data_IF_676165079841
#
_entry.id   IF_676165079841
#
_cell.length_a   1.000
_cell.length_b   1.000
_cell.length_c   1.000
_cell.angle_alpha   90.00
_cell.angle_beta   90.00
_cell.angle_gamma   90.00
#
_symmetry.space_group_name_H-M   'P 1'
#
loop_
_entity.id
_entity.type
_entity.pdbx_description
1 polymer ?
#
# COMPACT_ATOMS: atom_id res chain seq x y z
N UNK A 1 -9.83 -2.90 -13.88
CA UNK A 1 -8.94 -2.06 -15.63
C UNK A 1 -7.43 -1.50 -15.03
N UNK A 2 -6.84 -1.44 -16.32
CA UNK A 2 -5.78 -0.96 -16.49
C UNK A 2 -5.92 0.38 -17.06
N UNK A 3 -5.97 1.96 -16.57
CA UNK A 3 -6.68 2.53 -17.46
C UNK A 3 -5.80 3.22 -18.52
N UNK A 4 -4.21 2.62 -18.47
CA UNK A 4 -3.16 2.62 -19.46
C UNK A 4 -2.64 1.47 -19.65
N UNK A 5 -1.48 0.99 -20.89
CA UNK A 5 -0.65 0.23 -20.34
C UNK A 5 0.50 0.18 -19.75
N UNK A 6 0.64 -1.47 -19.05
CA UNK A 6 1.90 -1.27 -18.39
C UNK A 6 3.73 -1.09 -19.66
N UNK A 7 4.60 -0.89 -18.77
CA UNK A 7 5.70 -0.68 -19.38
C UNK A 7 6.05 -1.99 -20.93
N UNK A 8 5.05 -3.19 -20.72
CA UNK A 8 5.35 -3.67 -21.41
C UNK A 8 4.16 -4.15 -22.45
N UNK A 9 2.77 -3.41 -22.66
CA UNK A 9 2.02 -3.09 -23.44
C UNK A 9 0.87 -3.51 -22.94
N UNK A 10 0.58 -4.31 -21.97
CA UNK A 10 -0.51 -4.78 -20.79
C UNK A 10 -1.66 -4.09 -20.56
N UNK A 11 -2.77 -4.09 -21.40
CA UNK A 11 -3.66 -3.54 -20.60
C UNK A 11 -5.27 -4.12 -20.31
N UNK A 12 -4.96 -5.05 -19.61
CA UNK A 12 -6.08 -5.58 -18.73
C UNK A 12 -7.42 -4.74 -18.53
N UNK A 13 -8.71 -5.51 -18.77
CA UNK A 13 -9.71 -5.03 -18.64
C UNK A 13 -11.16 -5.86 -18.06
N UNK A 14 -11.81 -5.68 -16.62
CA UNK A 14 -12.25 -6.72 -16.17
C UNK A 14 -11.86 -8.00 -15.62
N UNK A 15 -10.26 -8.17 -15.73
CA UNK A 15 -9.80 -9.35 -15.85
C UNK A 15 -9.22 -9.70 -14.16
N UNK A 16 -10.04 -11.02 -13.82
CA UNK A 16 -9.37 -11.69 -11.97
C UNK A 16 -7.62 -11.70 -12.10
N UNK A 17 -7.34 -11.22 -11.50
CA UNK A 17 -5.40 -11.43 -10.62
C UNK A 17 -5.18 -12.70 -10.95
N UNK A 18 -6.25 -13.80 -9.62
CA UNK A 18 -5.98 -14.94 -9.53
C UNK A 18 -7.20 -15.91 -9.80
N UNK A 19 -7.09 -17.02 -10.21
CA UNK A 19 -8.48 -17.50 -10.96
C UNK A 19 -9.04 -18.02 -9.42
N UNK A 20 -8.44 -18.51 -8.83
CA UNK A 20 -8.48 -19.50 -7.34
C UNK A 20 -8.83 -18.54 -5.99
N UNK A 21 -7.74 -17.20 -6.22
CA UNK A 21 -8.00 -16.34 -5.53
C UNK A 21 -9.47 -15.65 -4.88
N UNK A 22 -9.79 -15.21 -3.58
CA UNK A 22 -10.84 -14.68 -2.89
C UNK A 22 -10.88 -12.96 -4.03
N UNK A 23 -12.04 -12.52 -3.50
CA UNK A 23 -11.98 -11.14 -4.40
C UNK A 23 -11.41 -10.05 -3.75
N UNK A 24 -10.78 -10.17 -1.98
CA UNK A 24 -9.83 -9.34 -2.43
C UNK A 24 -8.82 -10.10 -0.56
N UNK A 25 -7.51 -8.97 -0.59
CA UNK A 25 -6.80 -9.69 0.58
C UNK A 25 -6.82 -8.38 1.30
N UNK A 26 -6.80 -8.23 2.65
CA UNK A 26 -6.61 -7.42 3.89
C UNK A 26 -4.44 -7.59 3.84
N UNK A 27 -4.02 -6.19 4.06
CA UNK A 27 -3.15 -6.00 4.32
C UNK A 27 -2.49 -6.81 6.21
N UNK A 28 -1.49 -7.83 5.95
CA UNK A 28 -1.20 -8.39 7.35
C UNK A 28 -0.15 -7.43 8.45
N UNK A 29 0.05 -6.37 7.30
CA UNK A 29 1.07 -5.21 8.63
C UNK A 29 0.24 -4.69 9.73
N UNK A 30 0.35 -3.92 10.46
CA UNK A 30 -0.20 -3.32 11.30
C UNK A 30 -0.15 -1.71 10.99
N UNK A 31 -1.07 -1.65 9.72
CA UNK A 31 -1.26 0.02 8.94
C UNK A 31 -1.51 0.76 9.88
N UNK A 32 -2.50 0.53 10.79
CA UNK A 32 -2.92 1.84 11.79
C UNK A 32 -1.84 2.68 12.57
N UNK A 33 -1.39 1.53 13.32
CA UNK A 33 0.27 1.62 14.15
C UNK A 33 0.87 2.39 13.19
N UNK A 34 1.19 1.91 11.96
CA UNK A 34 2.62 2.74 10.65
C UNK A 34 2.12 4.19 10.88
N UNK A 35 0.80 4.55 10.54
CA UNK A 35 0.32 5.69 10.25
C UNK A 35 0.24 6.22 11.48
N UNK A 36 0.49 5.81 12.71
CA UNK A 36 0.35 6.88 13.94
C UNK A 36 1.73 6.88 14.30
N UNK A 37 2.75 6.10 13.90
CA UNK A 37 4.04 6.52 13.94
C UNK A 37 4.16 7.27 13.22
N UNK A 38 3.71 7.29 11.85
CA UNK A 38 4.30 8.50 10.66
C UNK A 38 3.72 9.84 11.33
N UNK A 39 2.57 9.86 11.67
CA UNK A 39 2.08 10.91 12.16
C UNK A 39 2.78 11.92 13.34
N UNK A 40 2.55 10.57 14.37
CA UNK A 40 3.78 11.34 15.47
C UNK A 40 4.93 12.33 14.71
N UNK A 41 5.52 11.82 13.92
CA UNK A 41 6.93 12.73 13.55
C UNK A 41 6.41 13.70 12.58
N UNK A 42 4.95 14.17 12.46
CA UNK A 42 4.56 15.46 11.87
C UNK A 42 4.59 15.06 10.15
N UNK A 43 4.22 14.16 9.77
CA UNK A 43 4.55 13.33 8.19
C UNK A 43 2.95 12.89 8.01
N UNK A 44 2.66 13.44 7.22
CA UNK A 44 0.85 13.17 6.60
C UNK A 44 0.81 11.91 6.43
N UNK A 45 0.16 10.94 6.85
CA UNK A 45 -0.31 9.60 6.46
C UNK A 45 -1.94 9.44 6.74
N UNK A 46 -2.08 8.24 6.21
CA UNK A 46 -3.60 7.98 6.28
C UNK A 46 -3.64 6.30 5.94
N UNK A 47 -4.88 5.47 6.09
CA UNK A 47 -4.84 4.56 5.63
C UNK A 47 -5.98 4.63 4.08
N UNK A 48 -5.55 3.92 3.10
CA UNK A 48 -6.23 3.93 2.22
C UNK A 48 -6.63 2.62 1.68
N UNK A 49 -8.20 2.50 1.65
CA UNK A 49 -8.66 1.51 1.74
C UNK A 49 -8.82 0.54 -0.23
N UNK A 50 -7.68 1.42 -0.76
CA UNK A 50 -8.43 0.63 -1.97
C UNK A 50 -6.48 1.36 -2.90
N UNK A 51 -6.27 0.10 -3.38
CA UNK A 51 -4.34 0.40 -3.76
C UNK A 51 -4.59 0.39 -5.55
N UNK A 52 -6.28 0.79 -5.47
CA UNK A 52 -6.34 1.66 -7.59
C UNK A 52 -7.01 -0.19 -8.07
N UNK A 53 -6.79 0.00 -9.24
CA UNK A 53 -6.86 -1.29 -10.72
C UNK A 53 -5.97 -1.51 -10.98
N UNK A 54 -4.40 -0.79 -10.80
CA UNK A 54 -3.51 -1.19 -11.76
C UNK A 54 -2.30 -1.98 -11.33
N UNK A 55 -1.22 -1.60 -11.93
CA UNK A 55 -0.10 -2.49 -11.76
C UNK A 55 0.30 -3.02 -9.88
N UNK A 56 0.11 -1.97 -9.13
CA UNK A 56 -0.01 -1.61 -7.83
C UNK A 56 -0.42 -2.51 -6.62
N UNK A 57 -1.69 -2.62 -7.34
CA UNK A 57 -3.05 -3.34 -6.64
C UNK A 57 -2.48 -5.08 -7.17
N UNK A 58 -2.37 -4.98 -8.46
CA UNK A 58 -2.06 -6.12 -9.27
C UNK A 58 -0.82 -7.26 -7.75
N UNK A 59 0.70 -6.25 -7.46
CA UNK A 59 1.07 -6.62 -6.57
C UNK A 59 0.88 -6.75 -5.45
N UNK A 60 0.15 -6.11 -4.93
CA UNK A 60 -0.30 -6.37 -3.74
C UNK A 60 -1.02 -7.59 -3.79
N UNK A 61 -2.04 -7.46 -4.40
CA UNK A 61 -3.11 -8.85 -4.35
C UNK A 61 -2.15 -10.12 -4.50
N UNK A 62 -1.04 -9.97 -5.48
CA UNK A 62 0.38 -11.27 -5.74
C UNK A 62 0.80 -11.92 -4.94
N UNK A 63 1.17 -10.81 -4.41
CA UNK A 63 2.16 -10.63 -2.83
C UNK A 63 1.15 -11.93 -1.85
N UNK A 64 0.06 -11.28 -1.17
CA UNK A 64 -0.75 -11.86 -0.18
C UNK A 64 -1.40 -12.89 -0.82
N UNK A 65 -1.57 -13.33 -1.64
CA UNK A 65 -2.11 -14.50 -2.51
C UNK A 65 -1.26 -15.75 -2.14
N UNK A 66 0.11 -15.11 -2.89
CA UNK A 66 1.35 -16.09 -3.20
C UNK A 66 1.71 -16.53 -1.40
N UNK A 67 1.48 -15.75 -0.59
CA UNK A 67 1.86 -15.67 0.90
C UNK A 67 0.77 -16.36 1.55
N UNK A 68 -1.13 -16.57 0.79
CA UNK A 68 -2.06 -17.34 1.69
C UNK A 68 -1.56 -18.78 1.53
N UNK A 69 -1.44 -19.38 0.22
CA UNK A 69 -0.60 -20.40 -0.11
C UNK A 69 -0.03 -21.26 0.66
N UNK A 70 1.23 -20.09 0.55
CA UNK A 70 2.29 -20.74 1.74
C UNK A 70 2.11 -20.77 3.57
N UNK A 71 1.15 -20.04 3.63
CA UNK A 71 0.83 -20.10 5.04
C UNK A 71 0.26 -21.37 5.61
N UNK A 72 -0.24 -22.57 4.23
CA UNK A 72 -0.43 -23.74 4.47
C UNK A 72 0.40 -24.57 5.17
N UNK A 73 2.16 -23.86 4.67
CA UNK A 73 3.14 -24.34 4.94
C UNK A 73 3.83 -24.06 6.57
N UNK A 74 2.77 -23.18 7.35
CA UNK A 74 3.12 -22.28 8.36
C UNK A 74 4.32 -20.93 8.52
N UNK A 75 4.13 -20.34 6.94
CA UNK A 75 4.77 -18.93 6.85
C UNK A 75 4.20 -18.12 8.02
N UNK A 76 5.17 -17.03 9.02
CA UNK A 76 4.60 -16.29 9.81
C UNK A 76 4.81 -14.43 8.68
N UNK A 77 5.43 -14.71 7.96
CA UNK A 77 5.16 -13.69 7.18
C UNK A 77 4.45 -12.88 7.00
N UNK A 78 4.44 -10.87 7.34
CA UNK A 78 3.44 -10.12 7.13
C UNK A 78 3.83 -9.25 5.57
N UNK A 79 2.65 -8.91 4.96
CA UNK A 79 2.60 -7.79 3.91
C UNK A 79 1.49 -6.80 3.93
N UNK A 80 2.31 -5.97 3.05
CA UNK A 80 1.36 -4.74 2.58
C UNK A 80 1.83 -3.36 1.64
N UNK A 81 1.04 -2.36 1.93
CA UNK A 81 1.74 -1.80 0.57
C UNK A 81 1.39 -0.34 0.84
N UNK A 82 2.12 0.72 0.40
CA UNK A 82 2.57 1.74 1.00
C UNK A 82 2.41 2.95 -0.60
N UNK A 83 1.49 3.34 -0.73
CA UNK A 83 1.52 4.20 -1.70
C UNK A 83 2.30 5.70 -1.38
N UNK A 84 3.07 6.37 -2.22
CA UNK A 84 3.71 8.06 -2.04
C UNK A 84 3.10 8.56 -2.90
N UNK A 85 3.24 9.84 -2.40
CA UNK A 85 2.88 11.09 -3.46
C UNK A 85 4.19 11.14 -4.29
N UNK A 86 4.20 12.21 -5.51
CA UNK A 86 5.02 12.58 -6.77
C UNK A 86 6.31 13.60 -5.39
N UNK A 87 7.06 13.67 -6.16
CA UNK A 87 8.35 14.33 -5.79
C UNK A 87 7.75 15.57 -6.14
N UNK A 88 8.41 16.97 -5.67
CA UNK A 88 8.22 17.92 -6.50
C UNK A 88 8.62 18.26 -7.81
N UNK A 89 9.90 17.89 -7.98
CA UNK A 89 9.86 17.62 -9.23
C UNK A 89 9.70 16.85 -10.56
N UNK A 90 8.19 16.07 -10.40
CA UNK A 90 7.64 15.68 -10.86
C UNK A 90 6.19 16.22 -11.25
N UNK A 91 5.59 17.58 -10.77
CA UNK A 91 4.67 18.39 -10.68
C UNK A 91 5.01 19.73 -10.84
N UNK A 92 6.51 20.18 -11.62
CA UNK A 92 6.25 21.39 -11.44
C UNK A 92 5.60 21.97 -12.72
N UNK A 93 4.77 21.57 -13.19
CA UNK A 93 3.60 21.61 -14.13
C UNK A 93 2.33 21.33 -14.04
N UNK A 94 2.11 21.18 -12.57
CA UNK A 94 1.18 20.63 -12.28
C UNK A 94 0.53 21.19 -10.89
N UNK A 95 0.07 22.33 -11.02
CA UNK A 95 -0.13 23.45 -9.53
C UNK A 95 -1.34 22.99 -8.58
N UNK A 96 -2.13 21.94 -9.40
CA UNK A 96 -2.87 21.50 -8.01
C UNK A 96 -2.47 20.17 -7.87
N UNK A 97 -1.60 19.51 -7.60
CA UNK A 97 -1.48 18.23 -7.38
C UNK A 97 -0.57 18.59 -6.25
N UNK A 98 -0.68 17.32 -4.97
CA UNK A 98 0.09 17.62 -3.94
C UNK A 98 1.32 16.65 -4.31
N UNK A 99 2.67 17.39 -3.15
CA UNK A 99 3.95 16.47 -3.81
C UNK A 99 4.63 16.42 -2.33
N UNK A 100 5.54 15.25 -2.29
CA UNK A 100 6.43 15.49 -0.85
C UNK A 100 7.68 15.14 -1.04
N UNK A 101 9.14 16.20 -0.10
CA UNK A 101 9.84 15.84 -1.00
C UNK A 101 10.94 14.19 -0.38
N UNK A 102 11.58 13.82 -1.02
CA UNK A 102 12.13 12.68 -0.58
C UNK A 102 12.51 11.97 1.13
N UNK A 103 13.43 13.42 1.03
CA UNK A 103 13.66 13.33 2.68
C UNK A 103 12.52 13.15 3.47
N UNK A 104 10.98 13.40 3.55
CA UNK A 104 10.18 12.95 4.13
C UNK A 104 9.56 12.03 3.82
N UNK A 105 9.31 11.73 2.79
CA UNK A 105 9.23 9.93 2.52
C UNK A 105 9.87 9.19 2.78
N UNK A 106 10.81 9.50 2.90
CA UNK A 106 11.96 8.30 3.23
C UNK A 106 11.95 8.39 4.79
N UNK A 107 11.47 9.65 5.95
CA UNK A 107 11.34 9.41 7.16
C UNK A 107 9.94 8.55 7.47
N UNK A 108 9.17 8.91 6.77
CA UNK A 108 7.97 8.49 6.80
C UNK A 108 7.71 6.45 7.14
N UNK A 109 8.27 6.42 5.58
CA UNK A 109 8.71 4.99 5.79
C UNK A 109 9.10 4.18 6.37
N UNK A 110 10.26 4.86 6.92
CA UNK A 110 11.12 4.48 7.85
C UNK A 110 10.45 3.92 9.07
N UNK A 111 9.73 5.31 9.31
CA UNK A 111 8.87 5.16 11.03
C UNK A 111 8.35 3.79 10.81
N UNK A 112 7.37 3.71 9.59
CA UNK A 112 6.27 2.68 9.00
C UNK A 112 7.11 1.37 9.22
N UNK A 113 7.87 0.96 8.92
CA UNK A 113 9.02 -0.34 8.68
C UNK A 113 8.84 -0.63 9.81
N UNK A 114 9.66 0.77 11.06
CA UNK A 114 9.92 0.32 11.95
C UNK A 114 9.07 -0.14 12.87
N UNK A 115 7.80 0.67 12.65
CA UNK A 115 6.97 0.10 13.81
C UNK A 115 6.11 -0.92 13.32
N UNK A 116 6.35 -1.32 12.28
CA UNK A 116 5.61 -3.04 11.73
C UNK A 116 6.62 -4.09 12.46
N UNK A 117 8.00 -3.79 12.41
CA UNK A 117 9.28 -4.97 12.83
C UNK A 117 8.75 -5.40 14.14
N UNK A 118 8.28 -4.42 15.16
CA UNK A 118 7.89 -3.90 16.54
C UNK A 118 6.28 -4.04 17.45
N UNK A 119 5.89 -4.53 16.03
CA UNK A 119 4.21 -4.53 16.23
C UNK A 119 3.66 -5.59 15.58
N UNK A 120 3.28 -6.59 16.31
CA UNK A 120 2.64 -8.11 16.15
C UNK A 120 1.03 -7.87 15.61
N UNK A 121 -0.07 -7.16 16.54
CA UNK A 121 -1.08 -6.87 16.94
C UNK A 121 -1.35 -5.49 16.32
N UNK A 122 -2.14 -4.98 15.72
CA UNK A 122 -2.63 -3.48 15.00
C UNK A 122 -3.31 -2.62 16.14
N UNK A 123 -3.13 -1.68 15.91
CA UNK A 123 -3.85 -0.89 17.36
C UNK A 123 -5.56 -0.67 16.58
N UNK A 124 -6.27 -1.14 17.14
CA UNK A 124 -7.42 -0.71 16.73
C UNK A 124 -8.17 1.22 17.04
N UNK A 125 -7.77 1.53 16.54
CA UNK A 125 -7.84 3.18 15.59
C UNK A 125 -9.30 3.26 14.69
N UNK A 126 -10.17 4.76 14.59
CA UNK A 126 -10.89 4.97 13.32
C UNK A 126 -9.65 5.25 12.62
N UNK A 127 -9.63 4.77 11.31
CA UNK A 127 -9.14 5.57 9.92
C UNK A 127 -9.86 4.66 8.84
N UNK A 128 -11.23 4.72 8.85
CA UNK A 128 -12.23 4.38 7.55
C UNK A 128 -12.45 5.81 7.20
N UNK A 129 -12.60 5.90 5.95
CA UNK A 129 -13.01 6.73 4.97
C UNK A 129 -14.77 6.37 4.79
N UNK A 130 -15.54 7.66 5.12
CA UNK A 130 -16.55 8.10 4.51
C UNK A 130 -17.12 7.57 3.07
N UNK A 131 -16.11 8.20 2.05
CA UNK A 131 -16.19 7.78 0.72
C UNK A 131 -14.57 8.21 -0.08
#
# INVERSE_FOLDING_TARGET
DARIADNAGHQPTDEIIAKDGPAAYFATLPIKSMVAAMRKRGIPAEVSNSAGTFVCNHLMYGVLHYLHHLARSNSATRAGFIHVPYLPSQVTDRPATASMTLEVMTAGIEAAIATALKTKRDRKLVGGTTH
#
